data_IF_454726848500
#
_entry.id   IF_454726848500
#
_cell.length_a   1.000
_cell.length_b   1.000
_cell.length_c   1.000
_cell.angle_alpha   90.00
_cell.angle_beta   90.00
_cell.angle_gamma   90.00
#
_symmetry.space_group_name_H-M   'P 1'
#
loop_
_entity.id
_entity.type
_entity.pdbx_description
1 polymer ?
#
# COMPACT_ATOMS: atom_id res chain seq x y z
N UNK A 1 -14.33 2.83 -5.49
CA UNK A 1 -14.70 2.05 -4.87
C UNK A 1 -15.65 2.81 -3.94
N UNK A 2 -16.74 2.34 -3.42
CA UNK A 2 -17.52 3.13 -2.11
C UNK A 2 -17.06 2.59 -0.89
N UNK A 3 -15.84 2.56 -0.22
CA UNK A 3 -14.83 2.16 0.86
C UNK A 3 -16.33 2.19 2.16
N UNK A 4 -16.84 3.27 2.39
CA UNK A 4 -17.77 3.37 2.99
C UNK A 4 -18.73 2.10 3.52
N UNK A 5 -18.97 1.62 2.22
CA UNK A 5 -19.60 0.12 2.57
C UNK A 5 -19.49 -1.27 3.08
N UNK A 6 -18.07 -0.93 3.23
CA UNK A 6 -17.43 -2.06 3.57
C UNK A 6 -17.05 -2.18 5.49
N UNK A 7 -17.29 -3.04 5.87
CA UNK A 7 -16.74 -2.97 7.62
C UNK A 7 -15.27 -2.80 7.78
N UNK A 8 -15.00 -2.19 9.28
CA UNK A 8 -14.25 -1.92 9.09
C UNK A 8 -12.87 -3.20 9.62
N UNK A 9 -13.00 -4.58 9.60
CA UNK A 9 -12.61 -5.98 9.34
C UNK A 9 -12.20 -5.61 7.77
N UNK A 10 -13.15 -5.84 7.02
CA UNK A 10 -12.60 -5.58 5.68
C UNK A 10 -11.74 -4.88 5.01
N UNK A 11 -11.93 -3.67 5.38
CA UNK A 11 -10.78 -2.27 5.20
C UNK A 11 -9.52 -2.60 5.63
N UNK A 12 -9.17 -3.34 6.95
CA UNK A 12 -8.13 -3.70 7.50
C UNK A 12 -7.43 -4.82 6.95
N UNK A 13 -8.28 -5.81 6.16
CA UNK A 13 -8.01 -6.99 5.25
C UNK A 13 -7.04 -6.87 4.05
N UNK A 14 -8.32 -5.74 3.28
CA UNK A 14 -7.59 -5.13 2.14
C UNK A 14 -5.84 -4.14 2.09
N UNK A 15 -6.41 -3.50 3.28
CA UNK A 15 -4.99 -2.68 2.83
C UNK A 15 -3.84 -3.85 3.94
N UNK A 16 -3.95 -4.74 4.58
CA UNK A 16 -2.69 -5.77 4.94
C UNK A 16 -2.41 -6.46 3.88
N UNK A 17 -3.61 -6.82 2.56
CA UNK A 17 -3.49 -7.38 1.18
C UNK A 17 -2.61 -5.81 0.48
N UNK A 18 -2.42 -5.04 0.36
CA UNK A 18 -1.62 -3.97 -0.06
C UNK A 18 -0.16 -4.11 0.42
N UNK A 19 -0.31 -3.75 1.67
CA UNK A 19 1.48 -4.09 2.33
C UNK A 19 1.71 -5.42 2.50
N UNK A 20 1.25 -6.92 2.20
CA UNK A 20 1.52 -7.51 1.56
C UNK A 20 2.30 -8.23 0.24
N UNK A 21 1.83 -6.88 -0.60
CA UNK A 21 2.17 -7.72 -1.66
C UNK A 21 3.62 -6.59 -1.78
N UNK A 22 3.59 -5.06 -0.84
CA UNK A 22 4.52 -4.12 -1.25
C UNK A 22 6.03 -4.85 -0.29
N UNK A 23 6.06 -5.91 0.67
CA UNK A 23 6.37 -6.55 0.90
C UNK A 23 7.35 -7.68 0.37
N UNK A 24 6.45 -8.10 -0.70
CA UNK A 24 6.39 -9.43 -1.41
C UNK A 24 7.25 -8.62 -2.98
N UNK A 25 7.34 -7.05 -3.24
CA UNK A 25 8.22 -6.84 -4.03
C UNK A 25 9.29 -6.20 -3.19
N UNK A 26 9.53 -5.72 -2.50
CA UNK A 26 10.59 -5.34 -2.10
C UNK A 26 11.45 -6.17 -1.43
N UNK A 27 11.04 -7.97 -1.00
CA UNK A 27 12.14 -9.09 -0.99
C UNK A 27 12.09 -9.43 -2.29
N UNK A 28 11.13 -9.37 -3.65
CA UNK A 28 12.05 -9.99 -5.19
C UNK A 28 12.79 -8.67 -5.52
N UNK A 29 13.31 -7.35 -5.34
CA UNK A 29 13.70 -6.33 -5.24
C UNK A 29 15.02 -6.18 -4.80
N UNK A 30 15.28 -7.02 -3.12
CA UNK A 30 16.31 -7.30 -2.49
C UNK A 30 17.35 -8.40 -3.15
N UNK A 31 16.43 -9.50 -4.21
CA UNK A 31 17.55 -10.58 -4.92
C UNK A 31 17.73 -9.93 -6.04
N UNK A 32 17.58 -8.82 -6.66
CA UNK A 32 17.57 -8.26 -7.97
C UNK A 32 16.39 -9.08 -9.32
N UNK A 33 15.56 -9.49 -8.14
CA UNK A 33 14.47 -9.79 -9.24
C UNK A 33 13.64 -8.88 -9.70
N UNK A 34 12.19 -9.06 -10.58
CA UNK A 34 11.68 -7.65 -10.98
C UNK A 34 10.35 -7.96 -9.57
N UNK A 35 10.22 -6.82 -8.85
CA UNK A 35 8.75 -6.92 -8.43
C UNK A 35 7.64 -7.70 -9.07
N UNK A 36 7.03 -8.96 -7.90
CA UNK A 36 5.96 -9.46 -8.47
C UNK A 36 4.17 -8.55 -8.89
N UNK A 37 4.03 -8.00 -8.07
CA UNK A 37 2.80 -6.82 -8.35
C UNK A 37 3.01 -5.62 -8.60
N UNK A 38 4.34 -4.90 -8.89
CA UNK A 38 5.00 -3.95 -8.90
C UNK A 38 4.14 -2.53 -8.29
N UNK A 39 3.73 -2.98 -7.38
CA UNK A 39 2.66 -1.68 -6.03
C UNK A 39 3.24 -0.54 -6.11
N UNK A 40 4.70 0.24 -6.14
CA UNK A 40 5.39 1.26 -6.41
C UNK A 40 5.27 1.88 -7.40
N UNK A 41 5.50 0.96 -8.93
CA UNK A 41 5.52 1.56 -9.82
C UNK A 41 3.62 1.73 -10.60
N UNK A 42 2.58 1.27 -10.11
CA UNK A 42 1.66 1.02 -10.64
C UNK A 42 0.69 2.28 -9.63
N UNK A 43 0.30 3.36 -10.34
CA UNK A 43 -0.45 4.23 -9.49
C UNK A 43 -1.39 3.79 -8.82
N UNK A 44 -2.62 3.46 -9.61
CA UNK A 44 -3.71 2.39 -9.01
C UNK A 44 -3.46 2.09 -7.40
N UNK A 45 -2.32 1.08 -7.59
CA UNK A 45 -2.13 0.55 -5.76
C UNK A 45 -2.27 1.93 -4.91
N UNK A 46 -1.43 3.10 -5.28
CA UNK A 46 -1.06 4.04 -4.37
C UNK A 46 -2.59 4.54 -4.34
N UNK A 47 -3.20 4.90 -5.14
CA UNK A 47 -4.93 5.53 -5.15
C UNK A 47 -5.84 4.77 -4.37
N UNK A 48 -5.39 3.11 -4.49
CA UNK A 48 -6.46 1.87 -3.87
C UNK A 48 -5.62 2.17 -2.05
N UNK A 49 -5.17 2.53 -1.90
CA UNK A 49 -3.86 2.73 -0.37
C UNK A 49 -4.57 3.56 0.52
N UNK A 50 -4.36 4.83 -0.59
CA UNK A 50 -4.73 6.11 -0.17
C UNK A 50 -6.17 6.12 0.44
N UNK A 51 -6.86 5.60 -0.56
CA UNK A 51 -8.27 5.80 0.01
C UNK A 51 -8.87 4.91 1.40
N UNK A 52 -7.88 3.60 0.95
CA UNK A 52 -8.41 3.02 1.97
C UNK A 52 -8.23 3.85 3.72
N UNK A 53 -6.76 4.17 3.79
CA UNK A 53 -5.95 5.06 4.62
C UNK A 53 -7.28 6.01 4.85
N UNK A 54 -7.76 6.68 4.08
CA UNK A 54 -8.29 8.36 4.57
C UNK A 54 -9.80 7.43 4.60
N UNK A 55 -10.28 6.15 4.94
CA UNK A 55 -11.76 5.98 4.98
C UNK A 55 -11.35 5.32 6.47
N UNK A 56 -10.30 4.53 6.99
CA UNK A 56 -10.01 4.01 8.05
C UNK A 56 -10.11 5.34 9.02
N UNK A 57 -8.95 6.64 8.57
CA UNK A 57 -8.77 8.03 9.65
C UNK A 57 -10.29 8.51 9.78
N UNK A 58 -10.76 8.56 8.87
CA UNK A 58 -12.10 8.59 8.67
C UNK A 58 -12.93 8.37 10.12
N UNK A 59 -13.03 7.05 10.40
CA UNK A 59 -13.32 5.81 11.03
C UNK A 59 -12.51 6.03 12.96
N UNK A 60 -11.81 6.90 12.64
CA UNK A 60 -10.72 6.48 13.76
C UNK A 60 -9.90 5.07 14.48
N UNK A 61 -10.04 4.72 13.46
CA UNK A 61 -9.07 3.56 12.99
C UNK A 61 -7.36 3.86 13.19
N UNK A 62 -6.74 2.97 14.16
CA UNK A 62 -5.60 3.19 14.20
C UNK A 62 -4.80 2.36 12.87
N UNK A 63 -4.20 2.75 12.29
CA UNK A 63 -3.29 2.35 11.09
C UNK A 63 -1.84 2.98 11.44
N UNK A 64 -0.95 2.05 10.66
CA UNK A 64 0.06 2.36 10.43
C UNK A 64 0.49 2.45 8.99
N UNK A 65 0.72 3.57 8.48
CA UNK A 65 0.37 4.46 7.27
C UNK A 65 1.74 4.22 6.25
N UNK A 66 1.28 3.50 4.83
CA UNK A 66 2.38 2.84 4.69
C UNK A 66 3.47 4.20 3.78
N UNK A 67 4.62 4.22 4.13
CA UNK A 67 5.84 5.19 3.58
C UNK A 67 5.84 4.80 2.06
N UNK A 68 5.37 5.47 1.20
CA UNK A 68 5.66 5.76 -0.77
C UNK A 68 6.53 6.74 -0.78
N UNK A 69 7.67 7.04 -0.43
CA UNK A 69 9.08 7.82 -0.24
C UNK A 69 9.80 6.89 -0.63
N UNK A 70 10.05 6.14 -0.12
CA UNK A 70 11.19 4.80 0.10
C UNK A 70 11.55 3.74 -1.00
N UNK A 71 10.40 4.08 -2.31
CA UNK A 71 10.81 3.65 -3.90
C UNK A 71 11.33 4.54 -4.91
N UNK A 72 11.21 5.67 -4.48
CA UNK A 72 11.95 7.13 -5.17
C UNK A 72 13.48 6.93 -5.13
N UNK A 73 14.18 5.87 -5.41
CA UNK A 73 15.53 6.22 -5.61
C UNK A 73 16.12 7.50 -5.32
N UNK A 74 17.00 7.50 -4.70
CA UNK A 74 18.14 8.54 -3.97
C UNK A 74 18.36 9.03 -5.34
N UNK A 75 17.79 9.93 -5.58
CA UNK A 75 18.79 10.80 -7.21
C UNK A 75 19.95 10.86 -7.10
N UNK A 76 21.55 10.32 -7.93
CA UNK A 76 22.58 10.60 -7.64
C UNK A 76 22.88 12.33 -7.79
N UNK A 77 23.32 13.06 -6.38
CA UNK A 77 23.81 14.35 -6.44
C UNK A 77 24.91 14.62 -7.86
#
# INVERSE_FOLDING_TARGET
MEYGAFTDASLKMMYEAVRGALEADDEFEAIGEDPKFRVRSTAEWKLHASNLETEMLRRGLRIDLIDWTNGQGELPL
#
